data_IF_294143239746
#
_entry.id   IF_294143239746
#
_cell.length_a   1.000
_cell.length_b   1.000
_cell.length_c   1.000
_cell.angle_alpha   90.00
_cell.angle_beta   90.00
_cell.angle_gamma   90.00
#
_symmetry.space_group_name_H-M   'P 1'
#
loop_
_entity.id
_entity.type
_entity.pdbx_description
1 polymer ?
#
# COMPACT_ATOMS: atom_id res chain seq x y z
N UNK A 1 -1.74 38.47 36.55
CA UNK A 1 -1.40 39.56 35.82
C UNK A 1 -1.31 39.37 34.61
N UNK A 2 -2.28 40.64 34.01
CA UNK A 2 -2.91 41.14 32.94
C UNK A 2 -1.96 40.60 31.49
N UNK A 3 -3.44 40.21 31.17
CA UNK A 3 -3.47 40.26 29.40
C UNK A 3 -3.85 41.23 28.33
N UNK A 4 -3.22 41.15 27.52
CA UNK A 4 -3.11 42.79 26.33
C UNK A 4 -3.40 41.93 25.05
N UNK A 5 -5.01 41.87 24.91
CA UNK A 5 -5.84 42.00 23.43
C UNK A 5 -5.44 43.04 22.64
N UNK A 6 -4.32 42.74 21.65
CA UNK A 6 -4.89 43.53 20.36
C UNK A 6 -5.55 43.43 19.19
N UNK A 7 -6.36 43.67 18.96
CA UNK A 7 -7.18 43.80 17.58
C UNK A 7 -7.10 44.77 16.51
N UNK A 8 -6.62 44.36 15.36
CA UNK A 8 -6.68 45.33 14.21
C UNK A 8 -7.40 44.92 13.24
N UNK A 9 -8.27 45.59 12.47
CA UNK A 9 -9.32 45.60 11.81
C UNK A 9 -9.07 45.26 10.09
N UNK A 10 -9.53 44.73 9.38
CA UNK A 10 -9.82 45.05 7.96
C UNK A 10 -9.69 46.42 7.41
N UNK A 11 -9.32 46.36 5.95
CA UNK A 11 -10.82 47.08 5.22
C UNK A 11 -10.78 46.61 3.77
N UNK A 12 -12.44 46.46 3.86
CA UNK A 12 -12.77 46.24 1.80
C UNK A 12 -12.29 47.06 1.28
N UNK A 13 -12.54 46.80 0.26
CA UNK A 13 -13.07 47.67 -1.12
C UNK A 13 -12.97 46.48 -2.47
N UNK A 14 -14.03 46.18 -2.64
CA UNK A 14 -15.56 46.29 -3.87
C UNK A 14 -14.60 46.48 -5.39
N UNK A 15 -15.20 45.52 -6.13
CA UNK A 15 -16.26 45.14 -7.30
C UNK A 15 -14.99 46.04 -8.70
N UNK A 16 -15.37 45.16 -9.68
CA UNK A 16 -15.96 45.38 -10.71
C UNK A 16 -15.62 44.17 -11.22
N UNK A 17 -16.99 43.17 -12.55
CA UNK A 17 -17.19 43.04 -13.31
C UNK A 17 -17.48 44.41 -14.47
N UNK A 18 -17.25 43.76 -15.90
CA UNK A 18 -18.30 43.27 -16.52
C UNK A 18 -17.05 42.25 -17.93
N UNK A 19 -17.58 41.86 -18.90
CA UNK A 19 -18.88 41.94 -19.93
C UNK A 19 -18.86 41.08 -20.96
N UNK A 20 -19.54 39.97 -21.01
CA UNK A 20 -20.38 39.48 -22.14
C UNK A 20 -19.51 39.73 -23.43
N UNK A 21 -19.59 38.59 -24.87
CA UNK A 21 -19.38 38.37 -25.96
C UNK A 21 -19.57 37.58 -26.58
N UNK A 22 -21.05 36.90 -26.89
CA UNK A 22 -21.35 35.69 -27.47
C UNK A 22 -20.54 35.83 -29.18
N UNK A 23 -20.39 34.88 -29.60
CA UNK A 23 -20.13 34.21 -30.82
C UNK A 23 -20.14 32.61 -31.22
N UNK A 24 -21.38 32.17 -31.73
CA UNK A 24 -21.69 31.10 -32.18
C UNK A 24 -21.17 30.90 -33.97
N UNK A 25 -21.15 29.47 -33.80
CA UNK A 25 -21.35 28.60 -34.40
C UNK A 25 -20.60 27.38 -34.96
N UNK A 26 -21.57 26.36 -34.86
CA UNK A 26 -21.78 24.94 -35.83
C UNK A 26 -20.22 24.06 -36.24
N UNK A 27 -20.60 22.78 -35.96
CA UNK A 27 -20.28 21.72 -36.23
C UNK A 27 -19.66 20.75 -35.86
N UNK A 28 -20.57 19.57 -35.53
CA UNK A 28 -19.84 17.98 -34.87
C UNK A 28 -19.13 17.51 -36.02
N UNK A 29 -18.52 16.67 -36.40
CA UNK A 29 -18.40 15.59 -36.85
C UNK A 29 -18.05 14.07 -35.83
N UNK A 30 -19.34 12.94 -35.96
CA UNK A 30 -18.83 11.42 -35.36
C UNK A 30 -17.21 11.50 -35.62
N UNK A 31 -16.97 10.55 -34.47
CA UNK A 31 -16.29 9.07 -34.73
C UNK A 31 -15.36 9.24 -34.10
N UNK A 32 -14.95 8.07 -33.54
CA UNK A 32 -13.98 7.33 -32.59
C UNK A 32 -13.42 7.64 -31.56
N UNK A 33 -13.98 6.71 -30.50
CA UNK A 33 -13.48 6.45 -28.78
C UNK A 33 -12.18 5.98 -29.47
N UNK A 34 -10.81 6.77 -28.65
CA UNK A 34 -9.57 6.54 -28.92
C UNK A 34 -9.29 6.48 -27.23
N UNK A 35 -9.32 4.82 -26.74
CA UNK A 35 -8.61 4.66 -25.83
C UNK A 35 -7.19 4.64 -25.60
N UNK A 36 -6.99 6.36 -25.49
CA UNK A 36 -5.09 6.65 -25.10
C UNK A 36 -5.53 6.52 -23.55
N UNK A 37 -5.07 5.36 -23.21
CA UNK A 37 -4.39 5.21 -21.69
C UNK A 37 -2.69 5.69 -21.90
N UNK A 38 -2.64 6.82 -21.07
CA UNK A 38 -1.54 7.59 -21.73
C UNK A 38 -0.29 6.95 -20.52
N UNK A 39 0.10 5.70 -21.50
CA UNK A 39 1.40 5.64 -20.76
C UNK A 39 2.55 6.50 -20.64
N UNK A 40 2.53 7.41 -19.60
CA UNK A 40 3.60 7.62 -19.06
C UNK A 40 4.92 7.34 -19.09
N UNK A 41 5.59 7.19 -20.78
CA UNK A 41 7.08 6.86 -20.64
C UNK A 41 7.79 7.97 -19.98
N UNK A 42 8.38 7.59 -18.87
CA UNK A 42 9.66 8.04 -17.76
C UNK A 42 10.74 7.89 -18.45
N UNK A 43 10.87 9.33 -19.52
CA UNK A 43 12.19 9.29 -19.70
C UNK A 43 13.32 9.65 -18.51
N UNK A 44 13.93 8.24 -18.69
CA UNK A 44 15.68 8.30 -17.69
C UNK A 44 16.02 9.83 -17.09
N UNK A 45 15.08 9.74 -15.96
CA UNK A 45 15.52 10.58 -15.28
C UNK A 45 17.00 10.97 -14.52
N UNK A 46 18.29 11.51 -15.12
CA UNK A 46 19.57 11.32 -14.80
C UNK A 46 19.83 11.07 -12.93
N UNK A 47 19.59 10.23 -12.34
CA UNK A 47 20.05 10.81 -10.60
C UNK A 47 21.08 12.01 -10.19
N UNK A 48 20.54 12.42 -9.48
CA UNK A 48 21.41 13.60 -9.46
C UNK A 48 22.79 13.28 -8.89
N UNK A 49 23.59 13.33 -9.64
CA UNK A 49 25.11 12.48 -8.69
C UNK A 49 25.40 12.37 -7.16
N UNK A 50 24.28 13.55 -6.72
CA UNK A 50 24.74 13.42 -5.31
C UNK A 50 23.89 12.63 -4.59
N UNK A 51 23.02 12.07 -4.57
CA UNK A 51 22.43 10.77 -4.00
C UNK A 51 22.79 9.89 -4.36
N UNK A 52 23.22 9.65 -5.08
CA UNK A 52 23.92 7.98 -5.14
C UNK A 52 25.51 8.11 -4.63
N UNK A 53 26.09 9.29 -4.42
CA UNK A 53 27.18 9.81 -3.65
C UNK A 53 26.83 9.74 -1.67
N UNK A 54 25.79 10.16 -1.57
CA UNK A 54 25.06 10.49 -0.44
C UNK A 54 25.02 9.03 0.21
N UNK A 55 24.31 7.87 -0.52
CA UNK A 55 23.59 6.94 0.36
C UNK A 55 24.88 6.07 0.53
N UNK A 56 26.12 5.75 -0.73
CA UNK A 56 27.37 5.38 -0.68
C UNK A 56 28.21 5.57 0.62
N UNK A 57 28.21 7.06 0.60
CA UNK A 57 29.13 7.84 1.68
C UNK A 57 28.44 7.47 3.21
N UNK A 58 26.84 7.32 2.84
CA UNK A 58 26.46 7.20 4.48
C UNK A 58 26.75 5.74 4.70
N UNK A 59 26.99 4.77 3.66
CA UNK A 59 27.52 2.95 3.58
C UNK A 59 28.91 3.51 4.07
N UNK A 60 29.56 3.51 3.56
CA UNK A 60 30.99 3.38 3.31
C UNK A 60 31.83 4.05 4.70
N UNK A 61 31.24 5.33 4.79
CA UNK A 61 32.12 5.88 6.08
C UNK A 61 32.41 5.05 7.45
N UNK A 62 31.17 4.38 7.67
CA UNK A 62 30.96 3.27 8.84
C UNK A 62 31.37 1.80 8.45
N UNK A 63 32.30 1.67 7.31
CA UNK A 63 32.83 0.80 6.86
C UNK A 63 31.40 -0.44 6.83
N UNK A 64 30.21 -0.36 6.50
CA UNK A 64 28.92 -1.12 6.01
C UNK A 64 28.91 -1.23 4.64
N UNK A 65 28.47 -2.72 4.54
CA UNK A 65 27.78 -3.73 3.43
C UNK A 65 26.26 -3.60 3.35
N UNK A 66 25.52 -3.98 2.60
CA UNK A 66 24.61 -4.23 2.50
C UNK A 66 24.29 -6.07 2.65
N UNK A 67 23.06 -5.90 3.53
CA UNK A 67 23.11 -8.03 4.24
C UNK A 67 22.42 -8.50 3.26
N UNK A 68 22.89 -9.54 2.00
CA UNK A 68 21.98 -9.84 1.70
C UNK A 68 20.83 -10.96 2.38
N UNK A 69 21.16 -11.35 3.50
CA UNK A 69 20.66 -11.87 4.16
C UNK A 69 19.15 -11.16 4.80
N UNK A 70 19.35 -10.04 4.78
CA UNK A 70 18.04 -9.09 5.16
C UNK A 70 17.37 -8.17 3.55
N UNK A 71 17.91 -8.59 2.95
CA UNK A 71 17.38 -8.25 1.22
C UNK A 71 17.30 -6.62 1.18
N UNK A 72 18.52 -6.48 1.30
CA UNK A 72 18.67 -4.82 1.58
C UNK A 72 19.17 -4.43 0.23
N UNK A 73 18.24 -3.60 -0.53
CA UNK A 73 18.89 -2.96 -1.65
C UNK A 73 18.17 -1.23 -1.55
N UNK A 74 19.30 -0.90 -1.62
CA UNK A 74 19.32 1.24 -1.11
C UNK A 74 18.95 1.66 -2.55
N UNK A 75 17.71 2.00 -2.84
CA UNK A 75 17.02 3.59 -3.29
C UNK A 75 18.37 4.29 -3.86
N UNK A 76 18.57 4.99 -5.16
CA UNK A 76 20.05 5.39 -5.69
C UNK A 76 19.38 6.58 -6.12
N UNK A 77 18.01 7.27 -6.58
CA UNK A 77 16.87 7.44 -7.12
C UNK A 77 15.90 8.43 -6.44
N UNK A 78 16.27 9.72 -5.80
CA UNK A 78 15.69 10.47 -5.40
C UNK A 78 13.90 10.64 -6.19
N UNK A 79 13.83 10.75 -7.23
CA UNK A 79 12.71 11.19 -7.98
C UNK A 79 11.75 9.74 -7.61
N UNK A 80 12.40 8.64 -7.30
CA UNK A 80 11.63 7.77 -7.08
C UNK A 80 11.02 7.49 -5.70
N UNK A 81 11.92 8.26 -4.45
CA UNK A 81 11.05 8.40 -2.93
C UNK A 81 9.99 9.73 -3.48
N UNK A 82 10.43 10.38 -4.37
CA UNK A 82 9.25 11.33 -4.36
C UNK A 82 8.04 11.09 -5.19
N UNK A 83 8.45 9.71 -6.07
CA UNK A 83 6.90 9.40 -6.67
C UNK A 83 6.53 8.45 -5.65
N UNK A 84 6.89 7.90 -4.95
CA UNK A 84 6.26 7.15 -3.72
C UNK A 84 5.62 7.56 -2.68
N UNK A 85 6.27 8.74 -2.46
CA UNK A 85 5.32 9.79 -1.27
C UNK A 85 4.06 10.57 -2.34
N UNK A 86 4.42 10.52 -3.57
CA UNK A 86 3.09 11.00 -4.29
C UNK A 86 2.50 10.04 -4.68
N UNK A 87 2.51 9.09 -4.54
CA UNK A 87 1.24 7.57 -5.12
C UNK A 87 0.40 7.16 -3.42
N UNK A 88 1.31 7.83 -2.99
CA UNK A 88 0.76 7.42 -1.24
C UNK A 88 -0.45 9.04 -0.99
N UNK A 89 -0.08 10.33 -1.93
CA UNK A 89 -0.48 11.72 -1.34
C UNK A 89 -0.37 12.07 0.09
N UNK A 90 1.16 12.30 0.03
CA UNK A 90 1.46 12.69 1.21
C UNK A 90 1.88 14.32 1.16
N UNK A 91 1.09 14.36 2.24
CA UNK A 91 1.13 16.19 2.40
C UNK A 91 1.57 16.25 4.00
N UNK A 92 1.43 17.77 4.44
CA UNK A 92 1.49 17.94 5.38
C UNK A 92 1.07 17.29 6.84
N UNK A 93 1.49 17.32 7.80
CA UNK A 93 0.55 16.59 8.72
C UNK A 93 0.28 14.90 9.12
N UNK A 94 0.52 14.67 7.79
CA UNK A 94 -0.08 13.27 7.71
C UNK A 94 1.08 12.15 8.53
N UNK A 95 0.77 11.16 9.16
CA UNK A 95 1.32 10.29 9.90
C UNK A 95 1.74 8.94 9.05
N UNK A 96 3.09 8.92 8.59
CA UNK A 96 3.74 7.74 7.62
C UNK A 96 4.46 6.58 9.05
N UNK A 97 3.91 5.56 8.51
CA UNK A 97 4.35 4.24 9.13
C UNK A 97 5.42 3.98 7.31
N UNK A 98 6.86 3.80 8.04
CA UNK A 98 7.86 2.94 6.74
C UNK A 98 8.24 2.27 7.25
N UNK A 99 8.54 1.32 6.76
CA UNK A 99 9.39 0.21 7.33
C UNK A 99 10.44 -0.46 6.11
N UNK A 100 11.61 -0.40 6.99
CA UNK A 100 13.13 -0.15 6.40
C UNK A 100 13.03 1.00 5.79
N UNK A 101 13.88 1.46 6.94
CA UNK A 101 14.13 2.92 6.13
C UNK A 101 15.44 2.79 5.51
N UNK A 102 16.06 2.27 6.08
CA UNK A 102 17.39 1.96 5.31
C UNK A 102 18.49 2.99 5.71
N UNK A 103 18.94 4.03 4.83
CA UNK A 103 19.94 5.09 4.72
C UNK A 103 18.94 6.12 5.17
N UNK A 104 17.53 6.46 5.21
CA UNK A 104 16.74 6.80 5.34
C UNK A 104 16.66 7.71 4.30
N UNK A 105 16.24 7.88 2.76
CA UNK A 105 16.59 7.86 1.74
C UNK A 105 15.01 8.90 1.52
N UNK A 106 14.18 7.80 1.48
CA UNK A 106 12.48 7.65 1.13
C UNK A 106 11.94 8.57 2.77
N UNK A 107 12.69 8.27 3.70
CA UNK A 107 12.28 9.25 5.72
C UNK A 107 12.53 10.86 5.04
N UNK A 108 13.65 11.19 4.62
CA UNK A 108 14.19 12.71 4.55
C UNK A 108 13.02 13.07 3.33
N UNK A 109 12.52 12.61 2.30
CA UNK A 109 11.51 13.14 1.57
C UNK A 109 10.10 13.15 2.18
N UNK A 110 9.75 12.48 3.36
CA UNK A 110 8.16 12.02 3.54
C UNK A 110 8.43 13.62 4.66
N UNK A 111 9.45 13.35 5.93
CA UNK A 111 9.65 14.68 6.37
C UNK A 111 9.85 16.07 5.55
N UNK A 112 10.54 16.08 4.59
CA UNK A 112 10.41 17.35 3.74
C UNK A 112 9.14 17.91 3.31
N UNK A 113 8.19 16.70 3.35
CA UNK A 113 6.32 17.02 2.90
C UNK A 113 6.10 17.48 3.91
N UNK A 114 6.43 17.71 5.31
CA UNK A 114 6.19 17.78 6.51
C UNK A 114 4.90 16.67 7.16
N UNK A 115 5.59 15.67 6.89
CA UNK A 115 4.54 14.33 7.45
C UNK A 115 5.32 13.74 8.63
N UNK A 116 5.06 13.24 9.64
CA UNK A 116 5.50 12.65 11.02
C UNK A 116 5.50 10.98 10.90
N UNK A 117 7.01 10.66 10.64
CA UNK A 117 7.28 9.34 10.26
C UNK A 117 7.81 8.64 11.30
N UNK A 118 6.62 7.90 11.71
CA UNK A 118 7.16 6.39 12.55
C UNK A 118 8.16 4.95 11.78
N UNK A 119 9.10 4.87 11.57
CA UNK A 119 10.03 4.25 10.89
C UNK A 119 10.45 2.31 12.02
N UNK A 120 9.92 1.52 11.46
CA UNK A 120 10.00 0.00 11.69
C UNK A 120 11.31 -0.66 11.52
N UNK A 121 12.65 -0.77 11.80
CA UNK A 121 14.09 -1.33 11.39
C UNK A 121 14.00 -2.26 12.14
N UNK A 122 14.74 -3.62 11.35
CA UNK A 122 15.31 -4.80 11.89
C UNK A 122 16.57 -4.46 12.54
N UNK A 123 17.40 -3.82 11.46
CA UNK A 123 19.09 -3.96 11.53
C UNK A 123 19.53 -2.59 12.26
N UNK A 124 20.14 -3.33 13.80
CA UNK A 124 20.33 -1.85 14.63
C UNK A 124 21.53 -1.16 14.28
N UNK A 125 22.28 -1.02 13.49
CA UNK A 125 23.21 -0.12 12.14
C UNK A 125 22.49 0.91 11.47
N UNK A 126 21.48 0.24 10.81
CA UNK A 126 20.34 1.01 10.08
C UNK A 126 19.65 1.95 11.08
N UNK A 127 19.21 1.66 12.12
CA UNK A 127 18.27 1.95 13.27
C UNK A 127 19.20 3.46 14.02
N UNK A 128 20.25 3.16 14.29
CA UNK A 128 21.60 3.82 14.73
C UNK A 128 22.12 4.80 13.80
N UNK A 129 21.70 4.74 12.31
CA UNK A 129 22.29 5.71 11.03
C UNK A 129 21.06 6.48 11.08
N UNK A 130 19.94 5.98 10.93
CA UNK A 130 18.53 6.90 10.97
C UNK A 130 18.67 7.82 12.20
N UNK A 131 18.62 7.23 13.41
CA UNK A 131 18.32 7.99 14.67
C UNK A 131 19.48 9.30 14.53
N UNK A 132 20.68 9.30 14.02
CA UNK A 132 21.85 10.27 13.96
C UNK A 132 21.51 11.11 12.86
N UNK A 133 21.41 10.51 11.99
CA UNK A 133 20.73 11.37 10.50
C UNK A 133 19.26 12.56 11.42
N UNK A 134 18.41 11.76 11.82
CA UNK A 134 17.24 12.66 12.26
C UNK A 134 16.87 13.46 13.59
N UNK A 135 18.41 13.17 14.31
CA UNK A 135 17.93 13.27 15.90
C UNK A 135 17.84 15.11 15.74
N UNK A 136 17.68 15.97 14.93
CA UNK A 136 17.38 16.98 15.49
C UNK A 136 15.66 17.42 14.62
N UNK A 137 15.10 16.13 14.22
CA UNK A 137 13.84 16.25 13.96
C UNK A 137 12.69 15.61 14.61
N UNK A 138 11.89 16.48 15.42
CA UNK A 138 10.33 16.10 16.37
C UNK A 138 9.78 15.40 15.55
N UNK A 139 10.22 15.33 13.96
CA UNK A 139 9.01 14.46 13.34
C UNK A 139 9.60 13.43 12.74
N UNK A 140 10.28 12.76 13.37
CA UNK A 140 10.90 11.32 13.51
C UNK A 140 11.17 10.29 14.32
N UNK A 141 10.49 9.00 14.49
CA UNK A 141 10.74 7.80 15.14
C UNK A 141 11.20 6.92 15.02
N UNK A 142 12.17 5.98 15.05
CA UNK A 142 12.59 4.59 14.79
C UNK A 142 12.37 3.69 15.94
N UNK A 143 11.78 2.15 15.47
CA UNK A 143 12.00 1.67 16.55
C UNK A 143 12.57 0.56 15.84
N UNK A 144 13.45 -0.33 16.72
CA UNK A 144 14.61 -1.67 16.13
C UNK A 144 13.26 -2.48 16.64
N UNK A 145 12.90 -2.99 15.55
CA UNK A 145 12.36 -4.81 15.57
C UNK A 145 11.90 -4.77 14.32
N UNK A 146 11.83 -6.19 14.05
CA UNK A 146 11.30 -6.88 13.23
C UNK A 146 9.82 -7.08 12.46
N UNK A 147 9.50 -6.27 11.51
CA UNK A 147 8.00 -5.54 11.28
C UNK A 147 7.30 -6.78 11.14
N UNK A 148 7.51 -7.98 10.59
CA UNK A 148 6.64 -9.43 11.14
C UNK A 148 6.16 -9.62 12.08
N UNK A 149 6.96 -9.39 12.91
CA UNK A 149 7.23 -9.68 14.74
C UNK A 149 6.30 -8.75 15.50
N UNK A 150 6.53 -7.47 14.88
CA UNK A 150 6.18 -6.30 16.25
C UNK A 150 4.57 -6.42 16.05
N UNK A 151 3.98 -5.59 17.36
CA UNK A 151 2.43 -5.35 17.50
C UNK A 151 2.29 -3.75 16.77
N UNK A 152 2.59 -4.03 15.45
CA UNK A 152 2.44 -2.66 14.77
C UNK A 152 0.67 -2.38 15.25
N UNK A 153 -0.26 -2.77 14.92
CA UNK A 153 -1.54 -2.08 15.10
C UNK A 153 -1.69 -1.58 16.61
N UNK A 154 -1.08 -2.27 17.81
CA UNK A 154 -0.85 -1.34 18.97
C UNK A 154 0.10 -0.25 19.17
N UNK A 155 0.81 0.09 18.50
CA UNK A 155 1.94 1.17 18.00
C UNK A 155 1.04 2.29 18.09
N UNK A 156 0.49 2.20 16.09
CA UNK A 156 -0.14 3.14 16.08
C UNK A 156 -1.69 3.61 16.52
N UNK A 157 -1.91 2.43 17.12
CA UNK A 157 -3.21 3.22 17.72
C UNK A 157 -2.87 4.24 18.97
N UNK A 158 -1.76 3.66 19.51
CA UNK A 158 -1.14 4.38 20.70
C UNK A 158 -0.71 5.87 20.53
N UNK A 159 -0.07 5.83 18.88
CA UNK A 159 0.16 7.43 18.44
C UNK A 159 -1.12 7.59 17.65
N UNK A 160 -1.92 7.26 17.24
CA UNK A 160 -3.08 7.86 16.76
C UNK A 160 -4.09 8.61 18.21
N UNK A 161 -4.47 7.98 19.16
CA UNK A 161 -4.82 8.33 19.91
C UNK A 161 -4.45 9.30 20.51
N UNK A 162 -2.89 9.28 21.02
CA UNK A 162 -2.53 10.79 21.25
C UNK A 162 -2.08 11.89 20.94
N UNK A 163 -2.32 11.72 19.25
CA UNK A 163 -2.69 12.87 18.01
C UNK A 163 -3.87 13.56 18.37
N UNK A 164 -5.33 11.97 18.38
CA UNK A 164 -6.67 12.93 18.30
C UNK A 164 -7.13 13.93 19.31
N UNK A 165 -6.44 13.71 20.40
CA UNK A 165 -6.57 14.44 22.10
C UNK A 165 -6.01 16.15 21.41
N UNK A 166 -5.55 16.41 20.10
CA UNK A 166 -5.08 17.73 19.90
C UNK A 166 -5.39 18.44 18.68
N UNK A 167 -6.44 17.10 17.78
CA UNK A 167 -7.56 17.54 17.01
C UNK A 167 -8.46 16.90 16.38
N UNK A 168 -9.35 18.01 15.96
CA UNK A 168 -10.62 17.17 15.87
C UNK A 168 -11.07 16.38 14.70
N UNK A 169 -9.91 16.01 13.74
CA UNK A 169 -10.12 15.04 13.00
C UNK A 169 -9.31 13.90 12.91
N UNK A 170 -9.53 13.27 13.02
CA UNK A 170 -8.60 11.92 13.46
C UNK A 170 -8.29 11.26 12.15
N UNK A 171 -7.17 11.96 11.25
CA UNK A 171 -6.78 11.57 9.38
C UNK A 171 -6.22 10.43 9.92
N UNK A 172 -6.66 9.20 8.51
CA UNK A 172 -6.36 7.65 8.86
C UNK A 172 -4.54 8.05 8.11
N UNK A 173 -3.64 6.93 9.30
CA UNK A 173 -2.43 6.85 8.97
C UNK A 173 -2.16 6.62 7.24
N UNK A 174 -0.89 6.82 6.79
CA UNK A 174 -0.51 6.27 5.39
C UNK A 174 0.72 4.93 5.60
N UNK A 175 0.86 4.13 5.13
CA UNK A 175 2.06 3.17 4.80
C UNK A 175 2.82 3.61 3.47
N UNK A 176 4.39 4.21 3.31
CA UNK A 176 5.12 4.26 2.17
C UNK A 176 6.32 3.09 2.67
N UNK A 177 6.58 2.72 1.75
CA UNK A 177 7.69 1.75 1.88
C UNK A 177 8.99 0.66 0.42
N UNK A 178 9.98 0.79 0.82
CA UNK A 178 10.93 0.56 -0.38
C UNK A 178 11.15 -0.59 0.53
N UNK A 179 9.91 -2.10 0.35
CA UNK A 179 10.56 -3.08 0.83
C UNK A 179 11.53 -3.96 0.86
N UNK A 180 12.23 -4.67 1.98
CA UNK A 180 13.31 -6.23 1.04
C UNK A 180 12.11 -6.96 0.80
N UNK A 181 12.68 -7.79 -0.33
CA UNK A 181 11.64 -8.24 -1.23
C UNK A 181 11.23 -9.90 -0.69
N UNK A 182 11.84 -10.20 0.16
CA UNK A 182 11.75 -11.41 0.94
C UNK A 182 10.69 -11.53 1.85
N UNK A 183 9.78 -10.14 2.70
CA UNK A 183 8.73 -9.50 3.14
C UNK A 183 7.70 -9.47 3.35
N UNK A 184 7.58 -8.96 1.48
CA UNK A 184 6.15 -8.56 0.72
C UNK A 184 4.78 -8.84 1.39
N UNK A 185 4.85 -10.17 1.01
CA UNK A 185 3.55 -11.48 1.23
C UNK A 185 3.25 -10.79 2.74
N UNK A 186 3.97 -11.22 3.33
CA UNK A 186 3.41 -10.93 4.92
C UNK A 186 3.44 -9.61 5.32
N UNK A 187 4.02 -8.76 5.42
CA UNK A 187 3.35 -7.03 5.02
C UNK A 187 2.26 -6.85 5.01
N UNK A 188 2.25 -7.59 3.10
CA UNK A 188 0.50 -6.71 2.88
C UNK A 188 -0.36 -7.61 3.52
N UNK A 189 -0.30 -9.20 3.77
CA UNK A 189 -0.82 -9.65 5.16
C UNK A 189 -1.30 -9.22 6.21
N UNK A 190 -0.29 -8.63 7.08
CA UNK A 190 -0.34 -7.75 7.72
C UNK A 190 -1.54 -6.29 7.73
N UNK A 191 -0.80 -5.64 6.69
CA UNK A 191 -1.50 -4.69 7.02
C UNK A 191 -2.95 -4.09 6.30
N UNK A 192 -3.02 -5.24 5.18
CA UNK A 192 -4.57 -4.91 4.75
C UNK A 192 -5.85 -4.75 5.66
N UNK A 193 -5.86 -5.67 6.95
CA UNK A 193 -7.04 -5.66 7.39
C UNK A 193 -7.09 -4.67 7.89
N UNK A 194 -5.87 -3.11 8.13
CA UNK A 194 -5.82 -2.03 9.28
C UNK A 194 -6.51 -1.05 8.37
N UNK A 195 -7.62 -0.76 7.65
CA UNK A 195 -8.40 -0.30 6.98
C UNK A 195 -9.07 1.28 8.36
N UNK A 196 -9.43 0.56 9.21
CA UNK A 196 -9.28 1.54 9.93
C UNK A 196 -8.15 2.24 10.81
N UNK A 197 -7.54 2.04 10.39
CA UNK A 197 -5.67 3.22 10.71
C UNK A 197 -5.11 3.64 9.69
N UNK A 198 -5.13 2.52 8.35
CA UNK A 198 -4.70 3.31 7.25
C UNK A 198 -5.21 3.19 5.94
N UNK A 199 -4.99 4.09 5.41
CA UNK A 199 -6.11 5.29 4.16
C UNK A 199 -5.77 4.52 3.01
N UNK A 200 -3.92 4.11 2.84
CA UNK A 200 -2.97 3.79 2.01
C UNK A 200 -2.20 3.08 2.38
N UNK A 201 -1.82 2.13 1.70
CA UNK A 201 -0.01 1.26 1.52
C UNK A 201 0.54 1.35 0.34
N UNK A 202 1.15 2.32 0.40
CA UNK A 202 2.50 2.21 -0.95
C UNK A 202 3.62 1.49 -1.03
N UNK A 203 3.95 0.55 -1.96
CA UNK A 203 5.04 -0.28 -1.42
C UNK A 203 5.89 -0.58 -2.80
N UNK A 204 6.97 -0.52 -2.40
CA UNK A 204 7.98 -1.06 -3.35
C UNK A 204 8.29 -2.42 -3.54
N UNK A 205 7.96 -3.60 -4.40
CA UNK A 205 7.80 -4.82 -4.70
C UNK A 205 8.78 -5.09 -5.68
N UNK A 206 9.37 -6.43 -6.22
CA UNK A 206 9.54 -7.04 -6.56
C UNK A 206 8.54 -6.72 -8.21
N UNK A 207 8.63 -6.69 -9.64
CA UNK A 207 8.27 -6.23 -10.60
C UNK A 207 6.79 -7.54 -11.14
N UNK A 208 7.14 -8.71 -11.02
CA UNK A 208 6.64 -9.71 -11.35
C UNK A 208 6.13 -9.95 -9.98
N UNK A 209 5.93 -9.97 -9.02
CA UNK A 209 5.59 -10.08 -7.61
C UNK A 209 3.63 -8.84 -7.15
N UNK A 210 4.50 -7.88 -7.71
CA UNK A 210 3.21 -6.83 -8.08
C UNK A 210 2.26 -7.09 -9.18
N UNK A 211 3.03 -7.24 -10.20
CA UNK A 211 2.30 -7.69 -11.39
C UNK A 211 1.14 -9.11 -10.25
N UNK A 212 1.23 -9.88 -10.14
CA UNK A 212 0.47 -11.00 -9.57
C UNK A 212 -0.15 -10.65 -8.50
N UNK A 213 -0.04 -9.46 -7.25
CA UNK A 213 -0.63 -9.05 -6.36
C UNK A 213 -1.82 -8.03 -7.10
N UNK A 214 -1.68 -7.52 -7.90
CA UNK A 214 -2.61 -6.56 -8.45
C UNK A 214 -3.61 -6.99 -9.78
N UNK A 215 -2.56 -7.80 -10.77
CA UNK A 215 -3.53 -7.88 -11.85
C UNK A 215 -3.58 -9.68 -12.28
N UNK A 216 -4.15 -10.38 -11.16
CA UNK A 216 -3.92 -11.26 -11.11
C UNK A 216 -4.97 -12.36 -12.26
N UNK A 217 -4.52 -13.05 -13.15
CA UNK A 217 -5.80 -13.68 -14.16
C UNK A 217 -6.26 -14.65 -13.24
N UNK A 218 -7.83 -14.92 -13.76
CA UNK A 218 -8.58 -15.81 -13.07
C UNK A 218 -8.19 -16.84 -14.53
N UNK A 219 -8.46 -18.18 -13.42
CA UNK A 219 -7.90 -19.51 -13.92
C UNK A 219 -6.27 -19.71 -14.42
N UNK A 220 -5.72 -18.95 -13.77
CA UNK A 220 -4.02 -19.13 -14.06
C UNK A 220 -3.76 -19.87 -12.25
N UNK A 221 -2.26 -20.42 -12.41
CA UNK A 221 -1.71 -21.16 -11.15
C UNK A 221 -1.45 -19.38 -10.20
N UNK A 222 -1.43 -18.48 -11.26
CA UNK A 222 -1.00 -17.22 -9.95
C UNK A 222 -2.13 -16.61 -9.05
N UNK A 223 -3.21 -16.91 -9.40
CA UNK A 223 -4.66 -16.55 -8.70
C UNK A 223 -4.42 -17.74 -7.66
N UNK A 224 -4.18 -16.73 -6.24
CA UNK A 224 -4.29 -17.61 -4.86
C UNK A 224 -5.37 -16.96 -3.83
N UNK A 225 -5.29 -17.30 -2.41
CA UNK A 225 -6.06 -16.93 -1.42
C UNK A 225 -5.24 -15.25 -1.35
N UNK A 226 -4.33 -14.92 -1.46
CA UNK A 226 -3.75 -13.57 -1.45
C UNK A 226 -4.18 -12.66 -2.23
N UNK A 227 -5.11 -12.63 -3.40
CA UNK A 227 -5.42 -11.97 -4.61
C UNK A 227 -7.03 -11.75 -4.21
N UNK A 228 -7.50 -12.58 -3.20
CA UNK A 228 -8.72 -12.46 -2.29
C UNK A 228 -8.89 -11.90 -1.45
N UNK A 229 -8.05 -11.76 -0.23
CA UNK A 229 -7.33 -11.00 0.78
C UNK A 229 -7.11 -9.42 0.08
N UNK A 230 -6.26 -9.21 -0.65
CA UNK A 230 -6.34 -8.08 -1.83
C UNK A 230 -7.16 -7.58 -1.76
N UNK A 231 -8.30 -8.27 -2.75
CA UNK A 231 -9.61 -8.12 -3.32
C UNK A 231 -10.51 -7.12 -1.58
N UNK A 232 -10.54 -8.00 -0.89
CA UNK A 232 -11.61 -7.83 0.02
C UNK A 232 -11.51 -6.38 0.95
N UNK A 233 -10.20 -6.18 1.10
CA UNK A 233 -9.53 -5.14 2.39
C UNK A 233 -9.07 -3.90 1.50
N UNK A 234 -9.10 -3.90 -0.28
CA UNK A 234 -8.21 -2.90 -0.65
C UNK A 234 -8.81 -2.78 -2.09
N UNK A 235 -8.66 -1.69 -2.88
CA UNK A 235 -8.60 -1.49 -3.95
C UNK A 235 -6.98 -1.47 -4.70
N UNK A 236 -6.48 -2.40 -5.42
CA UNK A 236 -4.88 -2.22 -5.65
C UNK A 236 -4.67 -1.82 -6.50
N UNK A 237 -3.91 -1.02 -6.93
CA UNK A 237 -3.39 -0.35 -8.31
C UNK A 237 -1.74 -0.43 -8.58
N UNK A 238 -1.45 -0.97 -9.70
CA UNK A 238 -0.23 -0.82 -10.21
C UNK A 238 0.35 0.45 -10.68
N UNK A 239 1.43 1.04 -10.33
CA UNK A 239 1.02 2.54 -10.68
C UNK A 239 2.33 2.45 -11.87
N UNK A 240 3.66 2.21 -11.37
CA UNK A 240 4.80 2.09 -12.14
C UNK A 240 5.70 1.21 -11.78
N UNK A 241 6.54 0.66 -13.08
CA UNK A 241 7.95 -0.26 -12.75
C UNK A 241 9.26 0.80 -12.33
N UNK A 242 9.89 0.36 -11.83
CA UNK A 242 10.71 0.71 -11.10
C UNK A 242 12.23 -0.19 -11.45
N UNK A 243 13.43 0.15 -12.56
CA UNK A 243 14.58 -0.22 -13.25
C UNK A 243 15.10 -0.62 -11.72
N UNK A 244 15.98 -1.77 -12.00
CA UNK A 244 17.14 -2.46 -10.68
C UNK A 244 18.16 -1.27 -11.08
N UNK A 245 17.97 -0.81 -12.01
CA UNK A 245 19.65 0.13 -12.14
C UNK A 245 19.67 1.32 -11.07
N UNK A 246 18.32 1.36 -10.23
CA UNK A 246 18.28 2.78 -9.50
C UNK A 246 18.50 1.90 -7.87
N UNK A 247 19.05 0.63 -8.13
CA UNK A 247 19.56 0.22 -6.74
C UNK A 247 20.81 -0.02 -6.58
N UNK A 248 21.62 0.10 -5.22
CA UNK A 248 22.63 -0.47 -4.51
C UNK A 248 22.21 -1.57 -3.42
N UNK A 249 23.28 -2.74 -3.18
CA UNK A 249 23.56 -3.61 -4.60
C UNK A 249 22.30 -3.74 -5.69
N UNK A 250 22.44 -3.85 -6.77
CA UNK A 250 21.71 -4.44 -7.69
C UNK A 250 21.22 -5.31 -7.98
N UNK A 251 19.27 -5.53 -7.38
CA UNK A 251 18.43 -6.44 -7.69
C UNK A 251 19.18 -7.30 -8.96
N UNK A 252 18.60 -8.59 -8.99
CA UNK A 252 18.27 -9.92 -10.24
C UNK A 252 17.04 -9.30 -11.43
N UNK A 253 16.46 -8.41 -10.84
CA UNK A 253 14.81 -8.34 -10.95
C UNK A 253 14.97 -6.74 -10.60
N UNK A 254 13.72 -5.87 -11.43
CA UNK A 254 12.84 -4.59 -11.29
C UNK A 254 12.15 -4.74 -10.57
N UNK A 255 11.65 -3.51 -9.74
CA UNK A 255 11.12 -3.23 -9.09
C UNK A 255 9.66 -2.45 -9.61
N UNK A 256 8.52 -2.58 -8.86
CA UNK A 256 7.50 -1.76 -9.35
C UNK A 256 6.73 -1.30 -8.23
N UNK A 257 6.06 -0.15 -8.25
CA UNK A 257 5.26 0.63 -7.26
C UNK A 257 4.13 0.06 -7.44
N UNK A 258 3.13 -0.10 -5.89
CA UNK A 258 1.92 -0.62 -6.05
C UNK A 258 1.39 0.02 -4.52
N UNK A 259 0.14 0.66 -5.12
CA UNK A 259 -0.78 1.13 -4.37
C UNK A 259 -2.06 0.43 -3.79
N UNK A 260 -2.23 0.20 -2.72
CA UNK A 260 -3.21 -0.47 -1.58
C UNK A 260 -4.30 0.69 -1.20
N UNK A 261 -5.29 0.97 -1.60
CA UNK A 261 -6.33 2.09 -0.99
C UNK A 261 -7.37 1.22 -0.28
N UNK A 262 -6.94 1.20 1.26
CA UNK A 262 -7.71 0.10 2.03
C UNK A 262 -8.89 0.75 2.01
N UNK A 263 -9.66 -0.38 2.22
CA UNK A 263 -11.65 0.37 2.15
C UNK A 263 -11.27 0.17 4.20
N UNK A 264 -12.80 0.97 4.44
CA UNK A 264 -12.92 0.98 5.87
C UNK A 264 -13.43 0.07 5.91
N UNK A 265 -13.13 -1.04 7.45
CA UNK A 265 -14.28 -1.99 7.78
C UNK A 265 -15.76 -2.14 7.75
N UNK A 266 -16.01 -0.62 7.42
CA UNK A 266 -17.63 -0.84 7.44
C UNK A 266 -17.72 -1.33 5.78
N UNK A 267 -16.70 -1.23 5.08
CA UNK A 267 -17.06 -1.20 3.34
C UNK A 267 -16.44 -2.97 3.03
N UNK A 268 -16.34 -3.53 4.14
CA UNK A 268 -16.05 -4.47 3.52
C UNK A 268 -17.05 -5.48 3.48
N UNK A 269 -16.43 -7.03 2.27
CA UNK A 269 -17.98 -7.11 2.17
C UNK A 269 -18.97 -8.29 3.01
N UNK A 270 -19.63 -8.20 3.30
CA UNK A 270 -20.75 -8.61 4.04
C UNK A 270 -20.41 -10.23 4.41
N UNK A 271 -19.86 -10.84 5.35
CA UNK A 271 -19.62 -12.07 5.65
C UNK A 271 -19.84 -12.54 7.38
N UNK A 272 -20.68 -13.46 7.39
CA UNK A 272 -20.69 -13.94 8.87
C UNK A 272 -19.53 -13.82 9.76
N UNK A 273 -18.40 -14.34 9.08
CA UNK A 273 -17.46 -14.01 10.06
C UNK A 273 -16.04 -13.86 9.40
N UNK A 274 -15.50 -13.02 9.19
CA UNK A 274 -14.20 -12.71 8.39
C UNK A 274 -13.44 -13.99 8.67
N UNK A 275 -12.65 -14.61 9.66
CA UNK A 275 -11.80 -15.66 10.27
C UNK A 275 -12.60 -17.11 9.57
N UNK A 276 -13.67 -17.32 8.96
CA UNK A 276 -14.47 -18.00 9.08
C UNK A 276 -14.57 -18.24 7.24
N UNK A 277 -14.77 -16.95 6.71
CA UNK A 277 -14.61 -16.54 5.31
C UNK A 277 -12.87 -16.86 4.98
N UNK A 278 -12.02 -16.28 5.45
CA UNK A 278 -11.06 -16.64 4.69
C UNK A 278 -10.18 -18.07 5.16
N UNK A 279 -10.57 -18.96 6.24
CA UNK A 279 -10.70 -20.50 6.48
C UNK A 279 -11.01 -21.25 5.17
N UNK A 280 -12.45 -20.65 5.04
CA UNK A 280 -13.12 -21.36 3.62
C UNK A 280 -12.23 -21.10 2.33
N UNK A 281 -11.48 -20.08 1.86
CA UNK A 281 -10.65 -19.47 0.85
C UNK A 281 -9.42 -20.17 1.02
N UNK A 282 -9.09 -20.29 2.20
CA UNK A 282 -7.46 -20.81 1.94
C UNK A 282 -8.11 -22.56 1.52
N UNK A 283 -8.87 -22.88 2.13
CA UNK A 283 -8.89 -24.20 2.09
C UNK A 283 -9.29 -25.06 1.02
N UNK A 284 -9.97 -24.00 0.17
CA UNK A 284 -10.25 -23.80 -1.63
C UNK A 284 -9.05 -24.02 -2.20
N UNK A 285 -8.04 -23.59 -1.66
CA UNK A 285 -6.93 -23.52 -2.50
C UNK A 285 -6.09 -24.75 -1.85
N UNK A 286 -6.59 -25.55 -1.12
CA UNK A 286 -5.48 -26.35 -0.40
C UNK A 286 -5.37 -27.67 -1.71
N UNK A 287 -6.33 -27.83 -2.40
CA UNK A 287 -6.01 -28.99 -3.18
C UNK A 287 -5.61 -28.32 -5.06
N UNK A 288 -4.42 -28.55 -4.82
CA UNK A 288 -3.77 -28.21 -6.77
C UNK A 288 -4.61 -28.69 -7.38
N UNK A 289 -5.54 -27.55 -8.46
CA UNK A 289 -6.54 -28.40 -9.12
C UNK A 289 -7.67 -29.78 -9.01
N UNK A 290 -8.20 -29.43 -7.69
CA UNK A 290 -8.92 -30.00 -7.27
C UNK A 290 -10.79 -29.24 -7.53
N UNK A 291 -11.47 -29.79 -7.51
CA UNK A 291 -13.05 -29.15 -7.54
C UNK A 291 -12.90 -28.59 -6.21
N UNK A 292 -14.27 -27.68 -5.80
CA UNK A 292 -14.54 -27.45 -4.51
C UNK A 292 -15.13 -28.24 -3.35
N UNK A 293 -15.95 -28.59 -4.03
CA UNK A 293 -16.77 -29.65 -3.26
C UNK A 293 -15.58 -30.87 -3.01
N UNK A 294 -14.42 -31.46 -3.27
CA UNK A 294 -13.61 -31.77 -2.97
C UNK A 294 -12.87 -31.41 -2.19
N UNK A 295 -12.20 -29.95 -1.97
CA UNK A 295 -10.91 -29.32 -1.56
C UNK A 295 -12.02 -28.66 -0.26
N UNK A 296 -13.15 -28.63 -0.30
CA UNK A 296 -13.80 -28.44 1.65
C UNK A 296 -14.54 -28.96 1.80
N UNK A 297 -13.95 -30.89 2.14
CA UNK A 297 -14.97 -31.78 2.23
C UNK A 297 -14.89 -31.50 3.93
N UNK A 298 -13.73 -31.15 4.45
CA UNK A 298 -13.16 -30.78 6.32
C UNK A 298 -14.24 -29.89 6.54
N UNK A 299 -15.03 -28.93 5.58
CA UNK A 299 -16.06 -28.40 6.03
C UNK A 299 -17.58 -28.35 5.92
N UNK A 300 -17.72 -28.99 5.16
CA UNK A 300 -19.37 -30.01 4.50
C UNK A 300 -19.12 -30.73 4.20
N UNK A 301 -20.02 -31.83 3.89
CA UNK A 301 -20.43 -33.13 3.33
C UNK A 301 -20.18 -32.59 1.67
N UNK A 302 -19.66 -33.66 0.36
CA UNK A 302 -19.27 -33.18 -0.75
C UNK A 302 -20.84 -32.82 -1.20
N UNK A 303 -22.38 -33.42 -0.84
CA UNK A 303 -23.21 -33.25 -1.43
C UNK A 303 -23.86 -31.73 -1.12
N UNK A 304 -23.68 -31.37 0.35
CA UNK A 304 -24.04 -29.92 0.74
C UNK A 304 -23.50 -29.05 0.09
N UNK A 305 -21.54 -29.03 -0.04
CA UNK A 305 -21.19 -28.07 -1.19
C UNK A 305 -21.62 -28.07 -2.15
N UNK A 306 -22.03 -28.93 -3.22
CA UNK A 306 -22.71 -29.37 -4.44
C UNK A 306 -23.59 -28.42 -4.49
N UNK A 307 -24.82 -28.27 -3.16
CA UNK A 307 -26.06 -27.86 -3.25
C UNK A 307 -25.84 -26.09 -2.67
N UNK A 308 -24.79 -25.80 -2.04
CA UNK A 308 -24.27 -24.39 -1.88
C UNK A 308 -23.56 -23.61 -3.31
N UNK A 309 -23.03 -24.48 -3.36
CA UNK A 309 -22.50 -23.89 -5.47
C UNK A 309 -23.82 -23.43 -5.93
N UNK A 310 -24.71 -24.55 -6.29
CA UNK A 310 -25.78 -24.43 -7.25
C UNK A 310 -26.61 -23.01 -6.49
N UNK A 311 -26.88 -23.09 -4.87
CA UNK A 311 -27.75 -21.85 -4.75
C UNK A 311 -26.51 -20.26 -4.97
N UNK A 312 -25.82 -20.58 -4.72
CA UNK A 312 -24.30 -19.31 -5.00
C UNK A 312 -24.45 -19.43 -6.71
N UNK A 313 -24.81 -20.03 -7.50
CA UNK A 313 -25.32 -20.20 -8.79
C UNK A 313 -23.51 -20.48 -9.68
N UNK A 314 -23.22 -21.09 -9.27
CA UNK A 314 -21.98 -21.79 -9.70
C UNK A 314 -21.37 -22.99 -10.27
N UNK A 315 -21.17 -23.50 -11.07
CA UNK A 315 -20.94 -25.05 -11.28
C UNK A 315 -20.59 -25.60 -10.03
N UNK A 316 -21.31 -26.77 -10.00
CA UNK A 316 -20.79 -28.12 -9.32
C UNK A 316 -19.11 -28.49 -9.46
N UNK A 317 -18.71 -28.42 -10.45
CA UNK A 317 -17.45 -28.64 -11.00
C UNK A 317 -16.12 -27.53 -10.74
N UNK A 318 -16.82 -26.60 -10.42
CA UNK A 318 -15.97 -25.19 -9.90
C UNK A 318 -14.72 -25.46 -9.29
N UNK A 319 -13.37 -24.44 -9.51
CA UNK A 319 -12.41 -24.71 -8.83
C UNK A 319 -12.26 -23.55 -8.03
N UNK A 320 -11.09 -23.40 -7.39
CA UNK A 320 -11.32 -22.21 -6.63
C UNK A 320 -10.36 -20.81 -7.54
N UNK A 321 -9.54 -21.27 -8.75
CA UNK A 321 -9.13 -20.14 -9.65
C UNK A 321 -9.92 -19.89 -10.60
N UNK A 322 -11.01 -20.35 -10.12
CA UNK A 322 -12.31 -19.55 -11.38
C UNK A 322 -13.38 -18.67 -10.43
N UNK A 323 -13.33 -18.41 -9.38
CA UNK A 323 -13.99 -17.88 -8.57
C UNK A 323 -13.42 -16.46 -7.99
N UNK A 324 -14.40 -15.85 -8.35
CA UNK A 324 -14.03 -13.98 -7.88
C UNK A 324 -13.92 -13.80 -6.12
N UNK A 325 -14.07 -12.78 -5.75
CA UNK A 325 -14.39 -12.48 -4.70
C UNK A 325 -15.59 -12.55 -3.65
N UNK A 326 -16.28 -11.99 -4.93
CA UNK A 326 -18.00 -12.30 -5.14
C UNK A 326 -18.46 -13.45 -5.00
N UNK A 327 -17.90 -14.13 -5.43
CA UNK A 327 -18.29 -15.88 -5.55
C UNK A 327 -18.22 -16.24 -4.59
N UNK A 328 -16.74 -16.25 -3.97
CA UNK A 328 -16.81 -16.60 -2.68
C UNK A 328 -17.51 -16.25 -1.46
N UNK A 329 -17.89 -14.88 -1.44
CA UNK A 329 -18.56 -14.15 -0.90
C UNK A 329 -19.78 -15.22 -0.38
N UNK A 330 -20.36 -15.14 -2.03
CA UNK A 330 -21.96 -16.04 -1.56
C UNK A 330 -21.64 -17.35 -1.31
N UNK A 331 -20.95 -18.16 -1.69
CA UNK A 331 -20.79 -19.20 -1.24
C UNK A 331 -20.62 -19.48 0.09
N UNK A 332 -19.67 -18.86 0.74
CA UNK A 332 -19.77 -18.20 2.52
C UNK A 332 -20.93 -18.00 3.30
N UNK A 333 -21.40 -17.17 2.49
CA UNK A 333 -23.10 -16.60 2.93
C UNK A 333 -24.04 -18.40 2.88
N UNK A 334 -23.95 -18.86 1.93
CA UNK A 334 -24.85 -19.89 1.83
C UNK A 334 -24.57 -21.51 2.98
N UNK A 335 -23.35 -21.66 3.16
CA UNK A 335 -22.71 -22.83 3.82
C UNK A 335 -22.46 -22.26 5.23
N UNK A 336 -22.38 -20.59 5.90
CA UNK A 336 -22.62 -20.33 6.94
C UNK A 336 -23.65 -20.21 7.32
N UNK A 337 -24.84 -20.42 6.50
CA UNK A 337 -26.67 -20.61 7.06
C UNK A 337 -27.05 -21.69 7.11
N UNK A 338 -26.45 -22.74 6.89
CA UNK A 338 -26.61 -24.59 6.84
C UNK A 338 -26.31 -25.07 8.30
#
# INVERSE_FOLDING_TARGET
MNVVITTSTLPNCNSLSPSWRDNSSSKLPSGEISRRGSAMFLTRAKSSPDDYHSTLKSLNSRGRFPRKSLGQHYMLNSDINDQLASAADVKEGDFVLEIGPGTGSLTNVLINLGATVLAIEKDPHMVALVSERFAASDKFTVLQEDFVKSHIRSHMLSILESRSLLDTDPSLAKVVSNLPFNISTDVVKLLLPMGDIFSKVVLLLQDEAALRLVEPALRTSEYRPINILINFYSEPEYNFRVPRENFFPQPKVDAAVVTFKLKHPRDYPDVSSTKSFFSLVNSAFNGKRKMLRKSLQHISSSPEIEKALGVAGLPVTSRPEELTLDDFVKLHNVIARE
#
